data_IF_788111578386
#
_entry.id   IF_788111578386
#
_cell.length_a   1.000
_cell.length_b   1.000
_cell.length_c   1.000
_cell.angle_alpha   90.00
_cell.angle_beta   90.00
_cell.angle_gamma   90.00
#
_symmetry.space_group_name_H-M   'P 1'
#
loop_
_entity.id
_entity.type
_entity.pdbx_description
1 polymer ?
#
# COMPACT_ATOMS: atom_id res chain seq x y z
N UNK A 1 7.34 18.56 23.80
CA UNK A 1 7.12 16.94 22.94
C UNK A 1 7.84 17.40 21.77
N UNK A 2 8.70 15.83 20.85
CA UNK A 2 9.07 16.16 19.98
C UNK A 2 8.00 15.80 19.32
N UNK A 3 7.54 16.95 17.99
CA UNK A 3 6.27 16.08 17.16
C UNK A 3 7.13 15.44 15.81
N UNK A 4 7.06 14.00 16.14
CA UNK A 4 7.58 13.71 14.75
C UNK A 4 6.68 13.06 13.67
N UNK A 5 7.29 13.48 13.26
CA UNK A 5 6.69 12.82 11.12
C UNK A 5 6.37 11.40 11.49
N UNK A 6 5.48 11.18 10.75
CA UNK A 6 4.84 9.93 10.81
C UNK A 6 4.20 9.77 8.81
N UNK A 7 4.23 8.31 8.24
CA UNK A 7 3.51 7.68 7.50
C UNK A 7 1.97 7.29 8.48
N UNK A 8 0.77 7.35 8.46
CA UNK A 8 -0.06 7.05 8.61
C UNK A 8 -0.92 5.75 8.02
N UNK A 9 -0.89 4.83 8.24
CA UNK A 9 -1.70 3.64 7.45
C UNK A 9 -2.92 2.96 8.20
N UNK A 10 -3.75 2.55 7.00
CA UNK A 10 -4.27 1.46 7.75
C UNK A 10 -4.14 0.13 7.27
N UNK A 11 -3.71 -1.10 7.89
CA UNK A 11 -3.67 -3.10 7.68
C UNK A 11 -4.86 -3.23 6.49
N UNK A 12 -4.16 -3.72 5.72
CA UNK A 12 -5.47 -4.41 4.87
C UNK A 12 -5.19 -5.38 5.20
N UNK A 13 -6.66 -6.16 5.56
CA UNK A 13 -7.14 -7.74 6.24
C UNK A 13 -7.64 -8.50 4.86
N UNK A 14 -7.85 -9.92 5.31
CA UNK A 14 -8.79 -10.61 4.21
C UNK A 14 -7.91 -12.02 3.90
N UNK A 15 -7.75 -12.49 2.76
CA UNK A 15 -7.33 -13.35 1.66
C UNK A 15 -6.01 -13.08 2.03
N UNK A 16 -5.05 -13.01 2.70
CA UNK A 16 -3.85 -12.79 3.17
C UNK A 16 -2.86 -13.75 1.94
N UNK A 17 -3.38 -15.00 1.86
CA UNK A 17 -2.85 -15.99 1.50
C UNK A 17 -2.85 -15.53 -0.19
N UNK A 18 -4.00 -15.47 -0.98
CA UNK A 18 -4.11 -15.12 -2.59
C UNK A 18 -3.30 -13.75 -2.28
N UNK A 19 -3.18 -12.91 -1.65
CA UNK A 19 -3.07 -11.44 -1.87
C UNK A 19 -1.27 -11.66 -2.09
N UNK A 20 -0.54 -12.62 -1.00
CA UNK A 20 0.68 -12.84 -1.11
C UNK A 20 1.02 -13.85 -2.26
N UNK A 21 0.43 -14.59 -2.63
CA UNK A 21 0.49 -15.69 -4.29
C UNK A 21 0.63 -14.36 -5.07
N UNK A 22 -0.32 -13.51 -4.85
CA UNK A 22 -0.03 -12.56 -6.03
C UNK A 22 1.05 -11.55 -6.12
N UNK A 23 1.28 -10.80 -4.74
CA UNK A 23 2.75 -10.40 -4.78
C UNK A 23 4.14 -11.00 -5.17
N UNK A 24 4.12 -12.68 -4.80
CA UNK A 24 5.41 -12.99 -4.87
C UNK A 24 5.38 -13.50 -6.67
N UNK A 25 3.83 -14.11 -7.41
CA UNK A 25 4.08 -14.03 -8.34
C UNK A 25 4.44 -12.82 -9.77
N UNK A 26 4.18 -11.25 -8.66
CA UNK A 26 3.99 -10.37 -9.55
C UNK A 26 5.80 -9.78 -9.43
N UNK A 27 6.77 -10.13 -7.94
CA UNK A 27 8.07 -9.97 -7.87
C UNK A 27 8.92 -10.82 -8.51
N UNK A 28 8.23 -12.05 -8.61
CA UNK A 28 9.09 -13.29 -9.34
C UNK A 28 9.23 -12.74 -11.16
N UNK A 29 7.81 -11.97 -11.51
CA UNK A 29 7.81 -11.78 -13.13
C UNK A 29 8.84 -10.41 -13.05
N UNK A 30 8.58 -9.83 -12.34
CA UNK A 30 9.93 -8.73 -12.45
C UNK A 30 10.79 -8.62 -12.53
N UNK A 31 11.48 -9.64 -11.64
CA UNK A 31 12.92 -10.13 -11.80
C UNK A 31 13.41 -10.74 -13.09
N UNK A 32 12.37 -11.57 -13.82
CA UNK A 32 12.47 -12.03 -14.61
C UNK A 32 13.31 -10.76 -16.04
N UNK A 33 11.84 -10.06 -15.99
CA UNK A 33 11.47 -9.15 -16.65
C UNK A 33 13.25 -7.80 -16.50
N UNK A 34 14.18 -8.26 -15.72
CA UNK A 34 15.17 -7.23 -15.04
C UNK A 34 14.81 -6.24 -13.83
N UNK A 35 14.08 -5.97 -13.55
CA UNK A 35 13.70 -5.39 -12.21
C UNK A 35 14.26 -5.74 -10.71
N UNK A 36 14.63 -4.86 -10.41
CA UNK A 36 15.41 -5.51 -9.12
C UNK A 36 14.24 -5.68 -7.93
N UNK A 37 14.19 -6.97 -7.10
CA UNK A 37 13.62 -7.27 -6.36
C UNK A 37 13.37 -6.29 -4.69
N UNK A 38 12.00 -6.29 -4.49
CA UNK A 38 12.31 -5.56 -3.31
C UNK A 38 12.67 -6.84 -1.83
N UNK A 39 13.37 -6.27 -1.29
CA UNK A 39 13.69 -7.29 -0.30
C UNK A 39 13.31 -7.11 1.06
N UNK A 40 11.79 -6.04 1.29
CA UNK A 40 10.81 -6.32 2.30
C UNK A 40 9.71 -6.70 1.78
N UNK A 41 9.66 -7.67 3.03
CA UNK A 41 7.90 -8.32 3.46
C UNK A 41 7.17 -7.67 3.02
N UNK A 42 5.93 -7.88 1.89
CA UNK A 42 5.04 -7.53 2.02
C UNK A 42 4.16 -7.69 2.96
N UNK A 43 3.67 -6.15 3.53
CA UNK A 43 2.87 -5.42 4.47
C UNK A 43 1.91 -4.64 4.01
N UNK A 44 0.67 -5.66 3.52
CA UNK A 44 -0.42 -5.35 3.28
C UNK A 44 -1.32 -3.87 3.68
N UNK A 45 -1.53 -2.60 3.37
CA UNK A 45 -1.46 -1.28 3.69
C UNK A 45 -2.15 -0.22 3.04
N UNK A 46 -3.25 0.65 3.38
CA UNK A 46 -3.22 1.79 2.83
C UNK A 46 -2.83 2.74 3.72
N UNK A 47 -1.70 3.56 2.91
CA UNK A 47 -1.56 4.95 3.69
C UNK A 47 -2.37 5.86 3.55
N UNK A 48 -3.04 6.56 4.63
CA UNK A 48 -4.12 7.50 4.92
C UNK A 48 -3.05 9.07 4.53
N UNK A 49 -1.85 9.12 5.02
CA UNK A 49 -1.16 10.40 4.79
C UNK A 49 0.33 10.11 5.29
N UNK A 50 0.81 10.97 4.54
CA UNK A 50 2.64 11.16 5.09
C UNK A 50 2.92 12.50 5.63
N UNK A 51 3.82 12.44 6.28
CA UNK A 51 4.49 13.26 7.19
C UNK A 51 2.76 14.20 8.09
N UNK A 52 2.34 13.14 9.22
CA UNK A 52 0.82 13.54 9.73
C UNK A 52 1.76 13.84 11.02
N UNK A 53 1.00 15.18 11.23
CA UNK A 53 1.43 14.87 13.04
C UNK A 53 0.31 14.54 13.69
N UNK A 54 0.73 13.89 14.66
CA UNK A 54 -0.81 13.86 15.63
C UNK A 54 0.11 12.85 17.02
N UNK A 55 -0.41 12.98 18.14
CA UNK A 55 0.08 12.55 19.55
C UNK A 55 0.39 11.12 19.00
N UNK A 56 1.07 10.48 20.24
CA UNK A 56 1.50 9.14 20.32
C UNK A 56 0.18 8.16 20.57
N UNK A 57 -0.72 8.59 20.91
CA UNK A 57 -2.11 7.77 21.50
C UNK A 57 -2.95 7.39 20.22
N UNK A 58 -3.24 8.76 19.75
CA UNK A 58 -3.73 8.23 17.82
C UNK A 58 -2.97 6.94 16.88
N UNK A 59 -1.40 7.37 17.42
CA UNK A 59 -1.44 6.02 16.71
C UNK A 59 -1.41 4.48 16.59
N UNK A 60 -1.55 4.67 18.02
CA UNK A 60 -2.02 3.15 18.70
C UNK A 60 -3.15 2.83 18.15
N UNK A 61 -4.17 3.66 19.03
CA UNK A 61 -5.55 3.76 18.23
C UNK A 61 -5.85 3.12 16.41
N UNK A 62 -5.10 4.25 16.10
CA UNK A 62 -5.05 3.75 14.40
C UNK A 62 -4.70 3.00 14.20
N UNK A 63 -3.64 1.97 15.10
CA UNK A 63 -3.17 0.74 14.73
C UNK A 63 -4.07 -0.42 15.17
N UNK A 64 -4.73 -0.19 16.32
CA UNK A 64 -5.82 -1.19 17.00
C UNK A 64 -7.12 -0.85 16.33
N UNK A 65 -6.99 0.07 15.67
CA UNK A 65 -8.64 0.40 15.20
C UNK A 65 -9.08 -0.80 13.83
N UNK A 66 -10.12 -1.87 14.20
CA UNK A 66 -10.45 -2.06 13.17
C UNK A 66 -11.47 -1.55 12.26
N UNK A 67 -11.59 -0.85 11.12
CA UNK A 67 -12.10 -0.47 10.06
C UNK A 67 -13.18 -2.01 9.36
N UNK A 68 -14.37 -1.38 9.74
CA UNK A 68 -15.41 -2.42 9.05
C UNK A 68 -15.74 -2.25 7.94
N UNK A 69 -15.09 -2.19 7.01
CA UNK A 69 -15.30 -1.74 5.34
C UNK A 69 -14.04 -3.44 4.73
N UNK A 70 -15.57 -3.72 3.72
CA UNK A 70 -15.11 -4.98 3.31
C UNK A 70 -15.39 -5.26 1.61
N UNK A 71 -14.56 -5.48 1.32
CA UNK A 71 -14.87 -5.12 -0.39
C UNK A 71 -14.43 -6.68 -1.39
N UNK A 72 -14.63 -6.99 -2.22
CA UNK A 72 -14.47 -8.22 -2.91
C UNK A 72 -13.15 -7.41 -4.25
N UNK A 73 -11.92 -7.88 -3.94
CA UNK A 73 -10.92 -7.66 -5.00
C UNK A 73 -10.96 -8.24 -6.32
N UNK A 74 -11.34 -7.67 -7.28
CA UNK A 74 -11.27 -8.48 -8.72
C UNK A 74 -10.39 -7.81 -9.73
N UNK A 75 -9.49 -6.58 -9.56
CA UNK A 75 -8.72 -6.81 -10.57
C UNK A 75 -7.41 -5.74 -9.61
N UNK A 76 -6.08 -6.29 -10.63
CA UNK A 76 -5.17 -5.35 -10.11
C UNK A 76 -4.90 -4.27 -11.35
N UNK A 77 -4.19 -3.47 -10.85
CA UNK A 77 -4.06 -1.91 -11.82
C UNK A 77 -2.45 -1.97 -11.54
N UNK A 78 -2.21 -1.44 -13.20
CA UNK A 78 -0.37 -0.56 -12.96
C UNK A 78 -0.72 0.87 -13.47
N UNK A 79 -0.05 1.24 -12.22
CA UNK A 79 -0.26 3.05 -12.10
C UNK A 79 1.20 3.24 -13.04
N UNK A 80 1.11 4.70 -13.51
CA UNK A 80 2.56 5.50 -13.42
C UNK A 80 2.07 6.48 -12.47
N UNK A 81 2.89 6.81 -11.40
CA UNK A 81 3.22 7.99 -10.56
C UNK A 81 4.08 9.27 -11.50
N UNK A 82 3.01 10.43 -11.30
CA UNK A 82 3.27 11.32 -11.64
C UNK A 82 3.75 12.67 -10.90
N UNK A 83 4.80 13.90 -10.79
CA UNK A 83 4.64 15.10 -9.73
C UNK A 83 3.82 16.14 -10.95
N UNK A 84 3.05 16.32 -10.91
CA UNK A 84 2.89 18.07 -11.19
C UNK A 84 2.18 18.89 -10.74
N UNK A 85 2.82 19.97 -10.72
CA UNK A 85 2.65 21.28 -10.13
C UNK A 85 2.77 21.03 -8.52
N UNK A 86 4.08 19.98 -8.19
CA UNK A 86 4.10 19.69 -6.77
C UNK A 86 3.28 18.45 -6.49
N UNK A 87 2.58 18.41 -7.01
CA UNK A 87 1.18 17.02 -6.39
C UNK A 87 1.37 15.69 -6.72
N UNK A 88 1.81 14.83 -6.34
CA UNK A 88 1.54 13.14 -6.92
C UNK A 88 0.02 13.24 -7.38
N UNK A 89 0.35 12.70 -8.63
CA UNK A 89 0.02 12.26 -9.92
C UNK A 89 -0.54 10.82 -9.95
N UNK A 90 -1.88 9.77 -9.90
CA UNK A 90 -1.41 8.42 -10.43
C UNK A 90 -1.93 8.19 -11.61
N UNK A 91 -2.03 8.35 -12.92
CA UNK A 91 -2.40 7.51 -14.15
C UNK A 91 -2.10 5.86 -14.05
N UNK A 92 -3.60 5.53 -14.63
CA UNK A 92 -3.52 4.03 -14.49
C UNK A 92 -3.60 3.96 -15.94
N UNK A 93 -2.20 3.03 -16.17
CA UNK A 93 -2.16 2.56 -17.46
C UNK A 93 -2.45 1.28 -18.01
N UNK A 94 -2.81 0.15 -16.61
CA UNK A 94 -3.70 -1.06 -17.30
C UNK A 94 -4.45 -1.66 -16.43
N UNK A 95 -5.41 -2.06 -16.28
CA UNK A 95 -6.11 -2.97 -15.22
C UNK A 95 -6.32 -4.36 -15.73
N UNK A 96 -5.96 -5.67 -14.82
CA UNK A 96 -6.02 -6.83 -15.58
C UNK A 96 -7.07 -7.51 -14.28
N UNK A 97 -7.96 -8.07 -15.24
CA UNK A 97 -8.94 -9.05 -13.88
C UNK A 97 -8.14 -10.12 -13.61
N UNK A 98 -8.33 -10.66 -12.17
CA UNK A 98 -8.85 -12.00 -11.81
C UNK A 98 -9.23 -13.04 -12.13
#
# INVERSE_FOLDING_TARGET
MRRTSRTSFVSAAGDMKELKNLYESLEAALWQAGFARDTRQLTPHITLGRDVVYDASLDDELKAHQFHSSFTVSHAALFESARIRGRMVYNMLHKAAF
#
